data_IF_034870598269
#
_entry.id   IF_034870598269
#
_cell.length_a   1.000
_cell.length_b   1.000
_cell.length_c   1.000
_cell.angle_alpha   90.00
_cell.angle_beta   90.00
_cell.angle_gamma   90.00
#
_symmetry.space_group_name_H-M   'P 1'
#
loop_
_entity.id
_entity.type
_entity.pdbx_description
1 polymer ?
#
# COMPACT_ATOMS: atom_id res chain seq x y z
N UNK A 1 2.56 17.98 15.04
CA UNK A 1 3.46 16.96 15.11
C UNK A 1 3.38 15.97 13.73
N UNK A 2 2.16 16.29 12.91
CA UNK A 2 1.59 15.11 11.88
C UNK A 2 2.37 15.68 10.19
N UNK A 3 3.18 16.32 10.26
CA UNK A 3 3.65 17.40 9.47
C UNK A 3 4.67 16.74 8.61
N UNK A 4 4.79 15.16 8.52
CA UNK A 4 6.17 14.33 7.57
C UNK A 4 5.26 13.32 7.24
N UNK A 5 4.61 13.48 6.94
CA UNK A 5 3.58 12.36 6.25
C UNK A 5 4.00 12.66 4.87
N UNK A 6 4.59 11.45 4.25
CA UNK A 6 4.74 11.34 2.73
C UNK A 6 3.50 11.61 2.18
N UNK A 7 3.45 12.06 0.69
CA UNK A 7 1.91 12.61 0.15
C UNK A 7 0.96 11.57 -0.03
N UNK A 8 1.34 10.63 0.25
CA UNK A 8 0.34 9.34 0.41
C UNK A 8 -0.73 9.42 1.54
N UNK A 9 -0.40 10.10 2.61
CA UNK A 9 -1.29 10.94 3.76
C UNK A 9 -2.69 11.76 2.78
N UNK A 10 -2.86 12.14 2.33
CA UNK A 10 -3.73 12.43 1.25
C UNK A 10 -4.87 11.72 1.18
N UNK A 11 -4.27 10.22 0.87
CA UNK A 11 -5.80 9.19 1.03
C UNK A 11 -5.84 8.59 2.11
N UNK A 12 -5.32 9.07 3.67
CA UNK A 12 -5.59 8.18 4.98
C UNK A 12 -6.45 9.30 5.71
N UNK A 13 -7.81 8.88 5.04
CA UNK A 13 -8.85 9.42 5.66
C UNK A 13 -8.88 9.37 7.26
N UNK A 14 -8.80 10.56 8.01
CA UNK A 14 -9.01 10.05 9.86
C UNK A 14 -9.53 8.82 9.89
N UNK A 15 -8.99 8.24 10.82
CA UNK A 15 -9.35 6.72 11.12
C UNK A 15 -10.98 7.13 11.61
N UNK A 16 -11.23 8.52 12.10
CA UNK A 16 -13.05 9.08 12.91
C UNK A 16 -14.05 8.46 11.71
N UNK A 17 -13.71 8.59 10.28
CA UNK A 17 -14.85 8.35 9.11
C UNK A 17 -14.92 6.70 8.44
N UNK A 18 -13.46 6.07 9.20
CA UNK A 18 -14.00 4.80 9.00
C UNK A 18 -14.63 3.68 10.24
N UNK A 19 -15.42 3.28 10.06
CA UNK A 19 -16.35 2.13 10.74
C UNK A 19 -15.83 0.92 11.17
N UNK A 20 -14.21 1.12 11.96
CA UNK A 20 -13.71 0.26 11.96
C UNK A 20 -13.11 0.38 13.58
N UNK A 21 -12.91 -0.60 14.17
CA UNK A 21 -12.35 -0.66 15.93
C UNK A 21 -11.45 -1.65 15.96
N UNK A 22 -10.10 -1.32 16.56
CA UNK A 22 -9.20 -2.18 16.64
C UNK A 22 -9.51 -2.93 17.67
N UNK A 23 -9.46 -4.08 18.25
CA UNK A 23 -9.77 -5.05 19.24
C UNK A 23 -8.18 -5.88 19.42
N UNK A 24 -8.06 -5.78 20.43
CA UNK A 24 -6.53 -6.58 20.99
C UNK A 24 -7.32 -7.64 21.52
N UNK A 25 -6.86 -8.77 21.17
CA UNK A 25 -7.62 -10.25 21.62
C UNK A 25 -6.52 -11.04 21.86
N UNK A 26 -6.56 -11.91 22.41
CA UNK A 26 -5.59 -13.26 23.13
C UNK A 26 -5.99 -14.54 22.26
N UNK A 27 -5.10 -14.89 21.38
CA UNK A 27 -5.08 -15.90 20.45
C UNK A 27 -5.46 -16.97 21.63
N UNK A 28 -5.41 -18.96 20.85
CA UNK A 28 -5.71 -19.88 21.94
C UNK A 28 -4.38 -20.20 22.33
N UNK A 29 -3.36 -19.35 21.72
CA UNK A 29 -1.93 -19.75 21.88
C UNK A 29 -1.43 -18.57 23.29
N UNK A 30 -2.36 -17.48 23.89
CA UNK A 30 -2.41 -16.87 24.66
C UNK A 30 -1.57 -15.59 24.04
N UNK A 31 -1.11 -15.63 23.02
CA UNK A 31 -0.43 -14.51 22.47
C UNK A 31 -1.45 -13.31 22.42
N UNK A 32 -0.48 -11.79 22.79
CA UNK A 32 -1.86 -10.46 22.14
C UNK A 32 -1.77 -10.60 20.36
N UNK A 33 -2.67 -10.12 19.70
CA UNK A 33 -3.26 -10.63 18.45
C UNK A 33 -4.18 -8.98 18.70
N UNK A 34 -3.79 -7.94 17.43
CA UNK A 34 -4.80 -6.80 16.85
C UNK A 34 -5.73 -7.79 16.05
N UNK A 35 -6.65 -7.10 15.97
CA UNK A 35 -8.06 -7.38 15.09
C UNK A 35 -8.80 -6.13 14.57
N UNK A 36 -9.40 -6.53 13.37
CA UNK A 36 -10.37 -4.88 13.07
C UNK A 36 -11.79 -5.48 13.50
N UNK A 37 -12.37 -4.80 14.01
CA UNK A 37 -14.05 -5.33 13.90
C UNK A 37 -14.74 -4.32 13.32
N UNK A 38 -15.57 -4.18 12.39
CA UNK A 38 -16.35 -3.72 11.45
C UNK A 38 -18.34 -2.68 12.41
N UNK A 39 -17.92 -1.84 12.59
CA UNK A 39 -18.89 -1.06 13.38
C UNK A 39 -20.37 -0.66 12.51
N UNK A 40 -21.35 -0.64 13.03
CA UNK A 40 -22.60 -0.81 12.69
C UNK A 40 -22.99 0.80 13.47
N UNK A 41 -24.07 1.27 12.92
CA UNK A 41 -24.14 3.18 13.41
C UNK A 41 -24.59 2.93 14.84
N UNK A 42 -25.28 1.41 15.04
CA UNK A 42 -25.47 1.16 17.10
C UNK A 42 -24.06 1.16 17.60
N UNK A 43 -23.19 0.41 17.22
CA UNK A 43 -21.44 0.27 17.90
C UNK A 43 -20.99 1.44 17.70
N UNK A 44 -21.14 2.22 16.83
CA UNK A 44 -20.60 3.60 16.77
C UNK A 44 -21.24 4.64 17.55
N UNK A 45 -22.78 4.78 17.94
CA UNK A 45 -23.48 5.37 18.89
C UNK A 45 -22.94 5.02 20.48
N UNK A 46 -22.98 3.47 20.81
CA UNK A 46 -22.58 3.52 21.82
C UNK A 46 -21.10 3.63 22.28
N UNK A 47 -20.35 3.95 21.33
CA UNK A 47 -19.02 4.45 21.73
C UNK A 47 -18.88 6.14 22.16
N UNK A 48 -20.37 6.39 21.56
CA UNK A 48 -20.38 8.09 22.26
C UNK A 48 -19.92 8.96 20.77
N UNK A 49 -20.22 8.24 19.60
CA UNK A 49 -19.85 9.28 18.39
C UNK A 49 -20.89 9.48 17.38
N UNK A 50 -21.87 10.12 18.56
CA UNK A 50 -23.49 10.29 17.96
C UNK A 50 -23.60 10.54 16.67
N UNK A 51 -23.27 12.01 15.63
CA UNK A 51 -22.84 12.29 14.66
C UNK A 51 -22.80 11.82 13.77
N UNK A 52 -21.36 10.85 14.17
CA UNK A 52 -21.05 9.49 12.97
C UNK A 52 -21.87 8.64 13.06
N UNK A 53 -22.86 8.12 13.99
CA UNK A 53 -23.97 6.98 14.01
C UNK A 53 -25.25 7.73 13.34
N UNK A 54 -25.16 8.66 13.31
CA UNK A 54 -26.60 9.28 12.74
C UNK A 54 -26.09 9.75 11.29
N UNK A 55 -24.95 10.09 10.70
CA UNK A 55 -24.72 10.09 9.73
C UNK A 55 -25.07 8.27 8.69
N UNK A 56 -24.29 7.78 9.34
CA UNK A 56 -24.23 5.95 8.68
C UNK A 56 -25.39 5.77 9.04
N UNK A 57 -26.61 6.11 9.57
CA UNK A 57 -27.91 5.67 9.44
C UNK A 57 -28.56 6.24 8.51
N UNK A 58 -28.56 7.55 8.25
CA UNK A 58 -28.79 8.17 7.31
C UNK A 58 -27.93 7.86 5.73
N UNK A 59 -27.35 7.36 5.65
CA UNK A 59 -25.95 7.19 4.40
C UNK A 59 -27.06 5.33 4.38
N UNK A 60 -27.10 4.41 5.04
CA UNK A 60 -27.65 3.29 5.02
C UNK A 60 -29.20 3.57 4.32
N UNK A 61 -30.13 4.36 5.02
CA UNK A 61 -31.27 4.32 3.88
C UNK A 61 -30.97 5.09 2.68
N UNK A 62 -30.24 5.47 2.37
CA UNK A 62 -29.76 6.64 0.64
C UNK A 62 -29.58 4.91 0.14
N UNK A 63 -28.62 4.28 0.95
CA UNK A 63 -28.01 2.98 0.41
C UNK A 63 -29.14 1.66 -0.13
N UNK A 64 -30.21 1.88 1.16
CA UNK A 64 -31.15 0.99 0.72
C UNK A 64 -32.23 1.54 -0.54
N UNK A 65 -32.56 2.54 -0.40
CA UNK A 65 -33.08 2.85 -1.70
C UNK A 65 -32.65 2.84 -3.15
N UNK A 66 -31.40 2.68 -3.46
CA UNK A 66 -30.39 3.32 -4.43
C UNK A 66 -29.57 1.63 -4.71
N UNK A 67 -29.63 0.92 -3.78
CA UNK A 67 -28.84 -0.74 -4.28
C UNK A 67 -29.45 -1.20 -4.89
N UNK A 68 -28.96 -2.19 -5.96
CA UNK A 68 -28.67 -3.03 -6.83
C UNK A 68 -29.87 -4.58 -6.50
N UNK A 69 -30.58 -4.55 -6.87
CA UNK A 69 -30.94 -6.53 -6.31
C UNK A 69 -29.95 -7.47 -5.69
N UNK A 70 -28.44 -7.58 -6.38
CA UNK A 70 -27.31 -8.05 -6.17
C UNK A 70 -27.06 -8.13 -5.14
N UNK A 71 -26.91 -6.33 -4.30
CA UNK A 71 -26.61 -6.22 -3.41
C UNK A 71 -27.76 -5.98 -2.18
N UNK A 72 -28.99 -6.70 -2.43
CA UNK A 72 -30.47 -6.67 -1.35
C UNK A 72 -30.12 -7.14 -0.08
N UNK A 73 -29.34 -8.04 0.01
CA UNK A 73 -28.81 -8.06 1.69
C UNK A 73 -27.61 -7.76 2.29
N UNK A 74 -26.86 -6.48 1.38
CA UNK A 74 -25.58 -6.33 1.93
C UNK A 74 -26.22 -4.98 2.46
N UNK A 75 -25.44 -4.45 3.89
CA UNK A 75 -25.57 -3.11 4.24
C UNK A 75 -24.59 -1.96 3.74
N UNK A 76 -24.43 -0.75 3.92
CA UNK A 76 -23.54 0.22 3.65
C UNK A 76 -22.04 0.05 3.89
N UNK A 77 -22.29 -0.49 5.32
CA UNK A 77 -20.81 -0.74 5.79
C UNK A 77 -20.50 -1.68 5.43
N UNK A 78 -21.28 -2.76 5.11
CA UNK A 78 -20.77 -4.28 4.39
C UNK A 78 -20.19 -3.60 3.22
N UNK A 79 -20.90 -2.69 2.61
CA UNK A 79 -20.60 -2.55 1.30
C UNK A 79 -19.12 -1.98 1.44
N UNK A 80 -18.69 -1.08 2.18
CA UNK A 80 -17.01 -0.55 2.40
C UNK A 80 -16.55 -1.81 2.71
N UNK A 81 -16.72 -2.55 3.33
CA UNK A 81 -15.79 -3.91 3.84
C UNK A 81 -15.80 -4.90 2.66
N UNK A 82 -16.22 -4.30 1.73
CA UNK A 82 -16.44 -5.27 0.30
C UNK A 82 -15.23 -6.23 0.53
N UNK A 83 -15.36 -7.98 0.22
CA UNK A 83 -14.12 -8.85 0.25
C UNK A 83 -13.67 -9.08 1.62
N UNK A 84 -14.03 -8.31 2.84
CA UNK A 84 -13.66 -8.35 4.01
C UNK A 84 -12.28 -7.26 4.29
N UNK A 85 -12.30 -6.52 3.03
CA UNK A 85 -10.78 -5.73 2.64
C UNK A 85 -10.01 -4.85 3.85
N UNK A 86 -10.72 -4.52 4.71
CA UNK A 86 -10.84 -3.62 5.75
C UNK A 86 -10.50 -4.29 6.94
N UNK A 87 -11.35 -5.36 7.31
CA UNK A 87 -11.15 -6.24 8.73
C UNK A 87 -9.77 -7.13 8.41
N UNK A 88 -9.80 -7.46 7.19
CA UNK A 88 -8.79 -8.74 6.97
C UNK A 88 -7.21 -7.71 6.95
N UNK A 89 -7.30 -6.86 6.93
CA UNK A 89 -5.58 -6.50 7.21
C UNK A 89 -5.25 -6.52 8.19
N UNK A 90 -3.64 -7.27 8.53
CA UNK A 90 -3.02 -7.77 9.53
C UNK A 90 -1.82 -6.72 9.79
N UNK A 91 -3.08 -6.41 10.93
CA UNK A 91 -1.98 -5.47 12.11
C UNK A 91 -0.82 -5.97 12.68
N UNK A 92 -0.85 -6.92 12.89
CA UNK A 92 0.57 -7.80 14.03
C UNK A 92 1.60 -8.01 12.70
N UNK A 93 1.80 -7.53 11.52
CA UNK A 93 3.45 -7.56 11.10
C UNK A 93 4.07 -6.20 11.21
N UNK A 94 4.78 -6.28 11.11
CA UNK A 94 5.52 -5.09 11.61
C UNK A 94 5.60 -4.36 10.72
N UNK A 95 5.94 -4.65 9.44
CA UNK A 95 6.19 -3.95 7.86
C UNK A 95 4.81 -4.59 7.05
N UNK A 96 4.56 -3.09 6.38
CA UNK A 96 3.40 -3.27 5.03
C UNK A 96 4.61 -2.51 4.23
N UNK A 97 4.49 -3.19 2.90
CA UNK A 97 4.82 -2.92 1.82
C UNK A 97 3.95 -2.63 0.80
N UNK A 98 3.15 -1.60 0.35
CA UNK A 98 2.16 -0.68 -0.30
C UNK A 98 2.98 -0.37 -1.78
N UNK A 99 1.88 -0.81 -2.55
CA UNK A 99 1.72 0.16 -4.22
C UNK A 99 0.55 0.11 -4.70
N UNK A 100 0.29 1.24 -5.42
CA UNK A 100 -0.65 1.96 -5.84
C UNK A 100 -1.30 0.59 -7.31
N UNK A 101 -2.55 0.13 -6.97
CA UNK A 101 -3.16 -0.78 -8.23
C UNK A 101 -3.46 0.15 -9.41
N UNK A 102 -3.81 1.36 -9.51
CA UNK A 102 -4.19 2.55 -10.63
C UNK A 102 -2.80 3.47 -10.57
N UNK A 103 -2.05 3.01 -11.84
CA UNK A 103 -0.90 4.02 -11.94
C UNK A 103 -0.12 3.30 -13.40
N UNK A 104 0.80 4.26 -13.60
CA UNK A 104 1.37 3.76 -14.55
C UNK A 104 2.60 3.03 -14.00
N UNK A 105 3.32 2.90 -13.39
CA UNK A 105 4.13 1.99 -13.01
C UNK A 105 3.81 1.80 -11.07
N UNK A 106 4.24 0.57 -10.60
CA UNK A 106 4.28 0.49 -9.10
C UNK A 106 5.24 1.37 -8.46
N UNK A 107 4.55 1.93 -7.83
CA UNK A 107 5.33 2.94 -6.89
C UNK A 107 5.25 2.69 -5.17
N UNK A 108 5.74 1.65 -4.96
CA UNK A 108 5.84 1.36 -3.79
C UNK A 108 6.60 1.66 -2.31
N UNK A 109 6.29 1.76 -1.28
CA UNK A 109 6.80 2.10 -0.55
C UNK A 109 6.52 1.07 1.30
N UNK A 110 7.67 1.43 1.50
CA UNK A 110 7.48 0.26 3.52
C UNK A 110 6.86 1.53 4.47
N UNK A 111 5.90 0.57 4.97
CA UNK A 111 4.91 1.45 5.80
C UNK A 111 5.63 0.39 7.67
N UNK A 112 6.63 0.80 7.99
CA UNK A 112 7.24 0.62 9.50
C UNK A 112 5.36 0.77 10.81
N UNK A 113 5.52 -0.24 11.09
CA UNK A 113 4.05 -0.04 12.27
C UNK A 113 4.81 0.73 13.33
N UNK A 114 3.94 1.92 14.22
CA UNK A 114 5.07 2.55 15.41
C UNK A 114 5.49 3.96 15.08
N UNK A 115 5.66 4.08 13.59
CA UNK A 115 6.18 5.13 13.11
C UNK A 115 4.88 6.36 13.22
N UNK A 116 3.88 6.24 13.33
CA UNK A 116 2.62 7.23 13.40
C UNK A 116 2.17 6.98 14.62
N UNK A 117 1.67 8.10 15.11
CA UNK A 117 0.87 7.84 16.22
C UNK A 117 -0.46 7.07 16.35
N UNK A 118 -0.79 7.19 15.00
CA UNK A 118 -2.19 6.23 15.15
C UNK A 118 -1.77 4.78 13.86
N UNK A 119 -2.94 3.89 13.87
CA UNK A 119 -2.80 2.70 12.78
C UNK A 119 -2.86 3.50 11.57
N UNK A 120 -2.07 2.67 10.80
CA UNK A 120 -2.60 2.74 9.52
C UNK A 120 -3.46 1.92 8.57
N UNK A 121 -4.44 2.25 8.32
CA UNK A 121 -5.51 1.41 7.66
C UNK A 121 -5.74 1.49 6.21
N UNK A 122 -6.03 0.59 5.54
CA UNK A 122 -5.98 0.52 3.44
C UNK A 122 -7.31 0.18 3.10
N UNK A 123 -7.55 1.61 2.72
CA UNK A 123 -8.83 1.41 1.91
C UNK A 123 -8.96 0.74 0.78
N UNK A 124 -8.74 1.64 -0.24
CA UNK A 124 -8.78 0.99 -1.66
C UNK A 124 -7.32 1.96 -2.53
N UNK A 125 -7.53 1.05 -3.98
CA UNK A 125 -6.51 1.55 -4.94
C UNK A 125 -4.87 1.15 -4.61
N UNK A 126 -4.54 0.03 -3.36
CA UNK A 126 -3.26 -0.29 -3.41
C UNK A 126 -3.85 -1.46 -2.91
N UNK A 127 -2.25 -2.32 -3.03
CA UNK A 127 -2.42 -3.96 -2.66
C UNK A 127 -1.07 -3.48 -1.69
N UNK A 128 -0.93 -4.47 -0.79
CA UNK A 128 -0.13 -4.56 0.50
C UNK A 128 0.18 -5.94 0.36
N UNK A 129 1.56 -6.19 1.44
CA UNK A 129 2.19 -7.30 1.64
C UNK A 129 2.40 -7.07 2.88
N UNK A 130 2.21 -8.18 3.81
CA UNK A 130 2.67 -7.86 5.28
C UNK A 130 3.70 -8.57 5.63
N UNK A 131 4.65 -8.20 6.30
CA UNK A 131 5.82 -9.02 6.96
C UNK A 131 6.72 -8.22 7.92
N UNK A 132 7.37 -9.47 8.75
CA UNK A 132 7.72 -8.94 9.88
C UNK A 132 9.65 -8.69 9.75
N UNK A 133 9.79 -9.07 8.41
CA UNK A 133 11.14 -9.16 7.85
C UNK A 133 11.89 -7.44 7.43
N UNK A 134 12.63 -6.77 8.16
CA UNK A 134 12.40 -5.50 7.40
C UNK A 134 13.62 -5.71 5.85
N UNK A 135 14.11 -6.20 6.17
CA UNK A 135 14.73 -6.73 4.92
C UNK A 135 13.99 -7.34 3.41
N UNK A 136 13.23 -8.22 3.88
CA UNK A 136 12.33 -8.72 2.86
C UNK A 136 11.47 -7.71 2.22
N UNK A 137 10.88 -6.47 3.36
CA UNK A 137 10.32 -5.32 2.59
C UNK A 137 10.64 -4.66 1.62
N UNK A 138 11.97 -4.41 2.47
CA UNK A 138 12.78 -3.84 1.51
C UNK A 138 13.31 -4.06 0.07
N UNK A 139 13.70 -5.66 -0.49
CA UNK A 139 13.97 -6.43 -1.49
C UNK A 139 12.93 -6.22 -2.18
N UNK A 140 11.42 -6.50 -1.52
CA UNK A 140 9.97 -6.72 -2.50
C UNK A 140 9.77 -4.91 -3.05
N UNK A 141 9.99 -3.81 -2.00
CA UNK A 141 10.28 -2.44 -2.28
C UNK A 141 10.74 -2.33 -3.43
N UNK A 142 12.34 -2.55 -3.56
CA UNK A 142 13.23 -2.82 -4.84
C UNK A 142 12.63 -3.19 -5.69
N UNK A 143 12.72 -4.65 -5.82
CA UNK A 143 11.79 -4.85 -7.65
C UNK A 143 10.50 -3.92 -7.70
N UNK A 144 9.54 -4.00 -7.13
CA UNK A 144 8.49 -3.09 -7.17
C UNK A 144 8.68 -1.72 -7.97
N UNK A 145 9.80 -0.82 -7.49
CA UNK A 145 9.99 0.31 -8.17
C UNK A 145 11.20 -0.06 -9.29
N UNK A 146 11.43 -1.23 -9.68
CA UNK A 146 12.57 -1.10 -10.50
C UNK A 146 12.08 -0.58 -11.96
N UNK A 147 13.40 0.08 -12.47
CA UNK A 147 12.34 0.13 -14.37
C UNK A 147 12.50 -0.99 -14.70
N UNK A 148 13.38 -2.06 -14.84
CA UNK A 148 13.15 -3.16 -14.91
C UNK A 148 11.94 -4.15 -15.02
N UNK A 149 11.45 -4.19 -13.73
CA UNK A 149 10.39 -4.52 -13.59
C UNK A 149 9.02 -4.28 -14.13
N UNK A 150 9.09 -2.98 -13.80
CA UNK A 150 7.76 -1.95 -14.75
C UNK A 150 7.99 -1.56 -15.99
N UNK A 151 8.84 -1.92 -16.73
CA UNK A 151 8.73 -2.48 -18.21
C UNK A 151 8.48 -3.57 -18.47
N UNK A 152 9.07 -4.44 -18.41
CA UNK A 152 8.41 -6.03 -17.73
C UNK A 152 6.71 -6.04 -18.28
N UNK A 153 6.51 -5.20 -16.86
CA UNK A 153 4.79 -5.21 -16.92
C UNK A 153 3.92 -4.47 -17.90
N UNK A 154 4.62 -3.16 -18.53
CA UNK A 154 3.70 -2.62 -19.12
C UNK A 154 2.88 -3.23 -20.48
N UNK A 155 3.83 -4.18 -21.51
CA UNK A 155 2.75 -4.96 -22.41
C UNK A 155 1.10 -5.53 -22.18
N UNK A 156 1.55 -5.89 -20.74
CA UNK A 156 -0.26 -6.46 -20.37
C UNK A 156 -0.83 -5.40 -19.42
N UNK A 157 -0.56 -3.93 -18.99
CA UNK A 157 -1.24 -2.97 -18.75
C UNK A 157 -2.63 -2.86 -19.91
N UNK A 158 -3.72 -2.20 -19.01
CA UNK A 158 -5.12 -1.78 -19.64
C UNK A 158 -4.02 -0.39 -19.64
N UNK A 159 -4.92 -0.23 -21.21
CA UNK A 159 -5.02 1.03 -22.09
C UNK A 159 -6.02 1.47 -22.16
N UNK A 160 -6.27 2.97 -21.35
CA UNK A 160 -7.06 4.29 -21.53
C UNK A 160 -6.86 5.20 -22.97
N UNK A 161 -7.35 5.80 -22.55
CA UNK A 161 -7.24 7.37 -23.61
C UNK A 161 -5.94 7.76 -23.17
N UNK A 162 -5.65 8.15 -22.00
CA UNK A 162 -4.29 8.48 -21.58
C UNK A 162 -3.32 7.48 -21.12
N UNK A 163 -3.08 6.02 -22.11
CA UNK A 163 -2.34 5.65 -22.12
C UNK A 163 -2.22 4.07 -20.61
N UNK A 164 -1.26 3.67 -20.28
CA UNK A 164 -1.79 2.86 -19.27
C UNK A 164 -1.63 2.82 -17.96
N UNK A 165 -3.02 2.30 -17.24
CA UNK A 165 -3.13 2.60 -15.88
C UNK A 165 -3.10 2.04 -15.13
N UNK A 166 -3.45 0.38 -15.01
CA UNK A 166 -3.53 -0.06 -14.54
C UNK A 166 -2.23 -1.23 -14.02
N UNK A 167 -1.56 -0.94 -13.01
CA UNK A 167 -0.35 -1.77 -12.16
C UNK A 167 -1.55 -3.44 -11.99
N UNK A 168 -2.36 -3.05 -10.98
CA UNK A 168 -3.10 -4.28 -10.64
C UNK A 168 -1.75 -5.24 -10.26
N UNK A 169 -2.67 -6.46 -10.39
CA UNK A 169 -1.67 -7.65 -10.17
C UNK A 169 -0.38 -7.72 -11.23
N UNK A 170 -0.51 -7.16 -11.99
CA UNK A 170 0.78 -7.27 -13.39
C UNK A 170 1.85 -7.47 -12.72
N UNK A 171 2.38 -6.77 -12.16
CA UNK A 171 3.52 -6.78 -11.56
C UNK A 171 3.75 -8.42 -10.82
N UNK A 172 3.06 -8.79 -10.36
CA UNK A 172 3.63 -9.85 -10.08
C UNK A 172 3.33 -11.33 -10.52
N UNK A 173 3.20 -10.73 -11.87
CA UNK A 173 3.17 -11.83 -12.65
C UNK A 173 4.58 -11.96 -13.17
N UNK A 174 5.81 -10.72 -12.69
CA UNK A 174 6.73 -11.26 -13.36
C UNK A 174 7.63 -12.15 -12.04
N UNK A 175 8.27 -12.90 -12.74
CA UNK A 175 8.83 -14.03 -11.69
C UNK A 175 9.96 -13.68 -10.27
N UNK A 176 9.90 -13.16 -9.36
CA UNK A 176 10.63 -12.77 -8.36
C UNK A 176 10.98 -13.75 -7.17
N UNK A 177 12.16 -14.38 -7.14
CA UNK A 177 11.91 -15.39 -6.02
C UNK A 177 11.95 -15.09 -4.81
N UNK A 178 11.35 -15.84 -3.91
CA UNK A 178 10.76 -15.46 -2.48
C UNK A 178 12.16 -15.14 -2.01
N UNK A 179 12.23 -13.88 -1.17
CA UNK A 179 13.31 -13.24 -0.02
C UNK A 179 13.82 -14.72 0.58
N UNK A 180 15.15 -14.87 0.72
CA UNK A 180 16.31 -15.44 1.50
C UNK A 180 17.46 -14.75 1.80
N UNK A 181 17.47 -14.58 3.45
CA UNK A 181 18.65 -13.66 3.99
C UNK A 181 20.24 -14.75 3.86
N UNK A 182 19.63 -15.98 3.30
CA UNK A 182 21.31 -16.44 2.85
C UNK A 182 21.99 -16.63 1.79
N UNK A 183 21.08 -15.68 1.05
CA UNK A 183 21.44 -15.08 -0.76
C UNK A 183 22.05 -13.70 -0.38
N UNK A 184 22.90 -13.35 -0.83
CA UNK A 184 23.78 -12.45 -1.21
C UNK A 184 22.94 -11.34 -2.18
N UNK A 185 22.59 -11.75 -3.14
CA UNK A 185 21.77 -10.62 -4.00
C UNK A 185 20.55 -9.89 -3.46
N UNK A 186 19.72 -11.25 -2.80
CA UNK A 186 18.46 -10.84 -2.19
C UNK A 186 18.98 -9.47 -1.22
N UNK A 187 19.90 -10.09 -0.08
CA UNK A 187 20.19 -8.89 0.73
C UNK A 187 20.87 -7.70 0.48
N UNK A 188 21.71 -7.51 -0.54
CA UNK A 188 22.32 -6.53 -1.41
C UNK A 188 20.96 -5.62 -2.13
N UNK A 189 19.89 -6.31 -2.82
CA UNK A 189 18.96 -5.77 -3.22
C UNK A 189 17.85 -5.13 -1.87
N UNK A 190 17.94 -5.65 -0.95
CA UNK A 190 16.84 -5.05 0.30
C UNK A 190 17.87 -3.98 0.40
N UNK A 191 19.18 -3.90 0.82
CA UNK A 191 19.96 -2.90 1.80
C UNK A 191 19.85 -1.42 0.40
N UNK A 192 19.78 -1.73 -1.08
CA UNK A 192 19.62 -0.67 -1.94
C UNK A 192 18.46 -0.16 -2.12
N UNK A 193 17.61 -0.62 -1.55
CA UNK A 193 15.67 -0.50 -1.53
C UNK A 193 15.55 0.19 -0.08
N UNK A 194 16.62 -0.01 0.62
CA UNK A 194 16.45 0.81 2.08
C UNK A 194 16.73 2.14 2.00
N UNK A 195 18.31 2.15 1.32
CA UNK A 195 19.05 3.37 0.86
C UNK A 195 18.33 4.58 -0.21
N UNK A 196 17.54 3.85 -1.24
CA UNK A 196 16.35 4.80 -1.86
C UNK A 196 15.55 5.17 -1.14
N UNK A 197 14.74 4.85 -0.03
CA UNK A 197 13.22 4.79 0.53
C UNK A 197 14.49 5.96 1.96
N UNK A 198 15.33 5.51 2.55
CA UNK A 198 16.25 6.83 3.21
C UNK A 198 16.25 8.15 2.48
N UNK A 199 16.99 8.04 1.22
CA UNK A 199 17.09 9.36 0.65
C UNK A 199 15.97 10.03 0.06
N UNK A 200 15.07 9.37 0.07
CA UNK A 200 13.47 10.30 -0.60
C UNK A 200 12.89 10.56 0.57
N UNK A 201 13.34 9.83 2.35
CA UNK A 201 12.73 10.32 3.04
C UNK A 201 13.49 12.05 3.31
N UNK A 202 14.87 12.12 3.34
CA UNK A 202 15.91 13.14 3.80
C UNK A 202 15.39 13.80 2.31
N UNK A 203 15.06 13.87 1.02
CA UNK A 203 14.66 14.60 0.45
C UNK A 203 13.63 15.54 0.48
N UNK A 204 12.29 14.80 0.47
CA UNK A 204 10.86 15.32 1.07
C UNK A 204 10.99 15.84 2.44
N UNK A 205 12.07 15.38 3.14
CA UNK A 205 11.91 16.21 4.59
C UNK A 205 12.55 17.76 4.29
N UNK A 206 13.40 17.81 3.27
CA UNK A 206 14.45 19.17 3.03
C UNK A 206 12.98 20.09 2.42
N UNK A 207 11.60 20.03 1.95
CA UNK A 207 11.07 20.16 0.98
C UNK A 207 9.96 20.93 2.56
N UNK A 208 9.44 22.44 2.11
CA UNK A 208 8.52 23.01 2.73
C UNK A 208 7.00 22.19 1.81
N UNK A 209 6.95 21.20 1.67
CA UNK A 209 5.63 21.10 0.82
C UNK A 209 4.04 21.50 1.39
N UNK A 210 3.83 22.28 2.67
CA UNK A 210 3.04 23.12 2.80
C UNK A 210 2.77 23.92 2.17
N UNK A 211 3.56 24.40 1.93
CA UNK A 211 3.50 26.37 1.11
C UNK A 211 4.05 26.18 -0.68
N UNK A 212 4.32 24.92 -0.75
CA UNK A 212 4.21 24.91 -2.19
C UNK A 212 3.09 24.25 -3.22
N UNK A 213 2.73 24.69 -4.25
CA UNK A 213 2.00 23.99 -5.31
C UNK A 213 2.25 22.25 -5.84
N UNK A 214 1.98 21.62 -5.10
CA UNK A 214 2.94 20.19 -4.43
C UNK A 214 2.18 19.09 -5.77
N UNK A 215 2.42 19.10 -6.75
CA UNK A 215 2.39 18.28 -7.94
C UNK A 215 3.21 16.64 -7.67
N UNK A 216 2.54 15.69 -7.53
CA UNK A 216 2.92 14.34 -7.24
C UNK A 216 3.33 13.33 -7.92
N UNK A 217 3.00 14.22 -9.14
CA UNK A 217 3.45 13.45 -10.62
C UNK A 217 5.15 13.97 -10.70
N UNK A 218 5.29 15.20 -10.99
CA UNK A 218 6.59 16.23 -10.89
C UNK A 218 7.55 15.65 -9.65
N UNK A 219 7.13 15.66 -8.44
CA UNK A 219 7.87 15.03 -7.62
C UNK A 219 8.46 13.37 -7.40
N UNK A 220 7.55 12.64 -8.05
CA UNK A 220 7.88 11.53 -8.49
C UNK A 220 8.75 11.06 -9.81
N UNK A 221 8.58 11.34 -10.47
CA UNK A 221 9.75 12.20 -11.88
C UNK A 221 10.95 12.59 -11.21
N UNK A 222 10.86 13.58 -10.55
CA UNK A 222 12.77 14.23 -10.14
C UNK A 222 13.29 12.89 -9.11
N UNK A 223 12.34 12.23 -8.03
CA UNK A 223 13.03 11.30 -7.24
C UNK A 223 13.36 10.06 -8.24
N UNK A 224 13.03 9.85 -9.29
CA UNK A 224 13.31 8.66 -10.56
C UNK A 224 14.13 8.89 -11.22
N UNK A 225 14.47 10.33 -11.90
CA UNK A 225 14.77 10.94 -13.07
C UNK A 225 16.07 11.28 -12.34
N UNK A 226 16.25 11.99 -11.01
CA UNK A 226 17.51 12.24 -10.87
C UNK A 226 18.01 12.20 -9.65
N UNK A 227 17.00 11.75 -8.15
CA UNK A 227 17.22 11.79 -7.04
C UNK A 227 17.98 10.38 -6.79
N UNK A 228 17.36 9.51 -7.56
CA UNK A 228 17.66 7.70 -7.47
C UNK A 228 18.55 7.38 -8.95
N UNK A 229 18.66 7.89 -9.54
CA UNK A 229 18.81 7.62 -11.04
C UNK A 229 20.02 5.93 -10.98
N UNK A 230 20.77 6.50 -10.32
CA UNK A 230 22.15 5.36 -9.72
C UNK A 230 22.12 4.25 -9.09
N UNK A 231 20.68 4.61 -8.31
CA UNK A 231 20.19 3.56 -7.61
C UNK A 231 19.27 2.52 -8.00
N UNK A 232 18.59 3.00 -8.91
CA UNK A 232 17.54 2.49 -9.71
C UNK A 232 18.69 1.59 -10.55
N UNK A 233 19.45 2.02 -10.92
CA UNK A 233 20.35 0.92 -12.31
C UNK A 233 21.06 0.09 -11.98
N UNK A 234 21.34 0.14 -10.20
CA UNK A 234 22.11 -0.97 -9.87
C UNK A 234 21.01 -2.12 -8.95
N UNK A 235 20.02 -1.51 -8.93
CA UNK A 235 18.56 -2.72 -8.22
C UNK A 235 18.31 -3.29 -9.85
N UNK A 236 18.31 -2.42 -11.22
CA UNK A 236 18.10 -2.95 -12.36
C UNK A 236 19.11 -3.82 -12.91
N UNK A 237 20.32 -3.72 -12.61
CA UNK A 237 21.38 -4.87 -12.63
C UNK A 237 21.23 -6.28 -11.50
N UNK A 238 21.05 -5.74 -10.60
CA UNK A 238 20.96 -6.88 -9.65
C UNK A 238 19.37 -8.04 -10.21
N UNK A 239 18.55 -6.97 -9.85
CA UNK A 239 17.53 -7.85 -10.59
C UNK A 239 17.33 -9.13 -11.82
N UNK A 240 18.64 -8.55 -12.70
CA UNK A 240 18.79 -9.62 -13.72
C UNK A 240 19.78 -10.89 -12.96
N UNK A 241 20.49 -10.46 -12.41
CA UNK A 241 20.76 -12.12 -11.45
C UNK A 241 19.78 -12.81 -10.50
N UNK A 242 19.13 -11.92 -9.95
CA UNK A 242 17.93 -12.24 -9.18
C UNK A 242 17.09 -13.21 -10.25
N UNK A 243 16.20 -12.42 -11.26
CA UNK A 243 15.03 -12.81 -11.77
C UNK A 243 15.42 -13.77 -13.35
N UNK A 244 16.92 -14.28 -12.96
CA UNK A 244 17.16 -14.35 -14.86
C UNK A 244 16.15 -14.65 -15.70
N UNK A 245 15.96 -12.98 -16.14
CA UNK A 245 15.24 -11.91 -16.83
C UNK A 245 15.30 -12.93 -18.19
N UNK A 246 16.59 -13.39 -18.45
CA UNK A 246 16.82 -13.53 -20.12
C UNK A 246 16.18 -15.57 -20.08
N UNK A 247 15.64 -16.13 -19.02
CA UNK A 247 15.21 -16.96 -19.00
C UNK A 247 13.66 -16.73 -19.30
N UNK A 248 13.14 -16.08 -18.43
CA UNK A 248 11.87 -15.57 -18.23
C UNK A 248 11.12 -14.91 -19.90
N UNK A 249 12.48 -14.44 -20.53
CA UNK A 249 11.46 -13.87 -22.05
C UNK A 249 11.54 -14.57 -22.70
N UNK A 250 12.10 -15.83 -22.52
CA UNK A 250 11.95 -17.14 -24.07
C UNK A 250 10.63 -17.87 -23.33
N UNK A 251 10.15 -17.92 -22.27
CA UNK A 251 9.03 -18.43 -22.22
C UNK A 251 7.83 -17.76 -22.12
N UNK A 252 7.56 -16.15 -22.59
CA UNK A 252 6.03 -15.65 -22.93
C UNK A 252 6.18 -15.65 -23.75
#
# INVERSE_FOLDING_TARGET
MARNMVPFAQFALPLVLLPIQILNVMTSEGKPQKRLKLLDHKDIQLLGHIDTARWFKEVETVWAKYRTENNSNVTSIEYLNWQHKLTEQDLNKQFAVLYSASAKDANAFVHKRGTLDLEYIIDKAAYVFYTDSELEAYYLTAFLNANSANDLMKPFQSRGLFGARDVSKKILDVPLPQFKADEEAHVRLAHLGQACAARVEEFIRDRDLANQDYNVGKVRSEIRNQLLVEELKQIDELLREVVRIDEAIETL
#
